data_IF_254407527491
#
_entry.id   IF_254407527491
#
_cell.length_a   1.000
_cell.length_b   1.000
_cell.length_c   1.000
_cell.angle_alpha   90.00
_cell.angle_beta   90.00
_cell.angle_gamma   90.00
#
_symmetry.space_group_name_H-M   'P 1'
#
loop_
_entity.id
_entity.type
_entity.pdbx_description
1 polymer ?
#
# COMPACT_ATOMS: atom_id res chain seq x y z
N UNK A 1 7.46 -24.02 7.68
CA UNK A 1 5.78 -23.27 8.10
C UNK A 1 4.99 -23.31 8.16
N UNK A 2 3.95 -22.84 9.54
CA UNK A 2 2.43 -23.34 9.71
C UNK A 2 1.52 -23.07 9.02
N UNK A 3 1.00 -23.64 8.16
CA UNK A 3 0.14 -23.30 6.94
C UNK A 3 -1.47 -22.85 7.56
N UNK A 4 -1.01 -21.22 7.42
CA UNK A 4 -2.65 -20.42 8.11
C UNK A 4 -3.71 -20.50 7.63
N UNK A 5 -4.41 -20.84 7.83
CA UNK A 5 -6.51 -20.91 7.30
C UNK A 5 -6.68 -19.25 7.36
N UNK A 6 -7.28 -19.20 5.95
CA UNK A 6 -8.16 -18.21 5.71
C UNK A 6 -9.56 -17.89 5.87
N UNK A 7 -9.76 -17.29 6.82
CA UNK A 7 -11.52 -17.56 7.47
C UNK A 7 -12.28 -16.80 6.61
N UNK A 8 -12.91 -16.43 5.60
CA UNK A 8 -13.61 -15.48 5.16
C UNK A 8 -15.09 -15.46 5.51
N UNK A 9 -15.79 -14.50 6.36
CA UNK A 9 -17.41 -14.41 6.41
C UNK A 9 -18.21 -13.36 5.98
N UNK A 10 -18.93 -14.38 5.19
CA UNK A 10 -19.95 -13.38 4.14
C UNK A 10 -21.50 -13.58 5.16
N UNK A 11 -22.03 -12.04 5.68
CA UNK A 11 -22.70 -11.95 5.98
C UNK A 11 -24.28 -11.18 5.30
N UNK A 12 -25.30 -11.65 4.92
CA UNK A 12 -26.17 -11.44 4.31
C UNK A 12 -27.34 -10.74 4.87
N UNK A 13 -27.68 -11.01 5.90
CA UNK A 13 -28.36 -9.99 6.68
C UNK A 13 -28.17 -8.98 7.07
N UNK A 14 -28.54 -7.60 6.81
CA UNK A 14 -28.10 -6.17 7.03
C UNK A 14 -27.77 -6.02 8.70
N UNK A 15 -29.47 -6.89 9.63
CA UNK A 15 -29.19 -6.38 10.95
C UNK A 15 -27.95 -6.94 11.47
N UNK A 16 -27.60 -7.94 10.98
CA UNK A 16 -26.31 -9.01 11.61
C UNK A 16 -24.84 -8.29 11.08
N UNK A 17 -24.86 -7.44 9.94
CA UNK A 17 -23.52 -6.93 9.67
C UNK A 17 -22.81 -5.92 10.92
N UNK A 18 -23.86 -5.63 11.47
CA UNK A 18 -23.27 -4.44 12.69
C UNK A 18 -23.16 -5.34 14.27
N UNK A 19 -22.94 -6.60 13.92
CA UNK A 19 -21.96 -6.91 14.98
C UNK A 19 -21.04 -7.38 14.87
N UNK A 20 -20.30 -7.50 15.89
CA UNK A 20 -19.01 -7.55 15.97
C UNK A 20 -18.18 -9.37 16.09
N UNK A 21 -18.28 -9.96 14.65
CA UNK A 21 -18.22 -10.83 14.41
C UNK A 21 -16.52 -11.06 14.50
N UNK A 22 -15.99 -10.26 14.98
CA UNK A 22 -14.24 -10.41 14.96
C UNK A 22 -14.27 -11.21 16.41
N UNK A 23 -15.39 -10.75 17.53
CA UNK A 23 -15.06 -11.34 18.97
C UNK A 23 -15.54 -13.06 18.86
N UNK A 24 -15.66 -13.79 17.71
CA UNK A 24 -16.24 -14.98 17.55
C UNK A 24 -15.07 -16.02 18.49
N UNK A 25 -15.66 -16.95 18.90
CA UNK A 25 -14.97 -18.09 19.67
C UNK A 25 -14.92 -19.39 19.48
N UNK A 26 -14.31 -20.18 18.98
CA UNK A 26 -14.50 -21.81 18.38
C UNK A 26 -15.06 -22.28 20.14
N UNK A 27 -14.89 -21.61 21.57
CA UNK A 27 -15.66 -22.59 22.59
C UNK A 27 -15.62 -21.93 23.52
N UNK A 28 -16.54 -20.73 24.38
CA UNK A 28 -17.19 -20.12 25.77
C UNK A 28 -15.05 -20.53 26.17
N UNK A 29 -14.79 -19.16 26.37
CA UNK A 29 -13.38 -18.70 26.81
C UNK A 29 -12.37 -19.22 26.20
N UNK A 30 -12.27 -18.94 24.91
CA UNK A 30 -10.91 -19.25 23.83
C UNK A 30 -10.83 -18.01 23.61
N UNK A 31 -9.80 -17.83 22.77
CA UNK A 31 -9.45 -16.87 22.75
C UNK A 31 -10.24 -16.64 21.21
N UNK A 32 -10.93 -15.22 20.54
CA UNK A 32 -11.33 -15.12 19.46
C UNK A 32 -10.55 -15.53 18.21
N UNK A 33 -11.80 -16.33 17.22
CA UNK A 33 -10.76 -16.57 15.90
C UNK A 33 -10.31 -15.34 15.08
N UNK A 34 -10.30 -14.20 15.01
CA UNK A 34 -9.88 -12.88 14.64
C UNK A 34 -8.10 -12.77 15.39
N UNK A 35 -8.26 -12.97 16.08
CA UNK A 35 -6.89 -12.99 17.20
C UNK A 35 -5.98 -14.32 17.00
N UNK A 36 -6.56 -15.38 16.37
CA UNK A 36 -5.40 -16.41 16.45
C UNK A 36 -4.29 -16.02 15.03
N UNK A 37 -3.02 -16.44 15.33
CA UNK A 37 -1.98 -16.34 14.27
C UNK A 37 -2.07 -17.47 13.52
N UNK A 38 -2.72 -18.69 13.35
CA UNK A 38 -2.90 -19.42 12.60
C UNK A 38 -4.34 -19.22 11.83
N UNK A 39 -5.04 -18.22 12.14
CA UNK A 39 -6.43 -18.06 11.23
C UNK A 39 -6.54 -16.85 11.04
N UNK A 40 -6.65 -16.37 9.83
CA UNK A 40 -6.87 -15.30 8.89
C UNK A 40 -8.01 -14.88 8.83
N UNK A 41 -8.60 -14.17 9.74
CA UNK A 41 -10.04 -13.50 10.14
C UNK A 41 -10.33 -12.14 8.95
N UNK A 42 -11.26 -12.31 8.12
CA UNK A 42 -11.94 -11.49 7.36
C UNK A 42 -13.25 -11.50 6.94
N UNK A 43 -14.02 -10.54 6.51
CA UNK A 43 -15.58 -10.60 6.22
C UNK A 43 -15.37 -10.44 4.20
N UNK A 44 -16.55 -10.59 3.83
CA UNK A 44 -16.35 -10.71 2.50
C UNK A 44 -17.68 -10.65 1.95
N UNK A 45 -17.99 -10.35 0.86
CA UNK A 45 -19.06 -10.70 0.23
C UNK A 45 -19.52 -11.34 -1.39
N UNK A 46 -20.37 -12.03 -1.88
CA UNK A 46 -19.94 -12.56 -2.92
C UNK A 46 -20.44 -12.67 -4.04
N UNK A 47 -21.38 -10.77 -4.19
CA UNK A 47 -22.20 -10.59 -5.08
C UNK A 47 -21.02 -9.43 -5.21
N UNK A 48 -20.25 -9.39 -6.11
CA UNK A 48 -19.17 -8.32 -6.58
C UNK A 48 -18.82 -8.01 -8.01
N UNK A 49 -18.25 -6.85 -8.80
CA UNK A 49 -17.78 -6.64 -10.01
C UNK A 49 -16.38 -7.47 -9.81
N UNK A 50 -16.07 -8.12 -10.66
CA UNK A 50 -14.47 -8.86 -11.24
C UNK A 50 -13.54 -7.76 -10.61
N UNK A 51 -12.65 -8.57 -10.19
CA UNK A 51 -11.62 -7.33 -10.02
C UNK A 51 -10.53 -6.82 -11.31
N UNK A 52 -10.32 -5.82 -11.22
CA UNK A 52 -9.37 -5.27 -12.39
C UNK A 52 -8.01 -5.82 -12.51
N UNK A 53 -7.39 -5.92 -13.71
CA UNK A 53 -5.78 -6.23 -13.58
C UNK A 53 -5.09 -5.83 -12.11
N UNK A 54 -4.88 -6.57 -11.74
CA UNK A 54 -4.09 -5.86 -10.39
C UNK A 54 -2.67 -5.71 -10.51
N UNK A 55 -2.13 -4.65 -10.18
CA UNK A 55 -0.52 -3.89 -10.76
C UNK A 55 0.21 -4.69 -9.57
N UNK A 56 1.47 -5.54 -9.91
CA UNK A 56 2.45 -6.08 -9.10
C UNK A 56 3.31 -4.64 -8.72
N UNK A 57 3.27 -4.33 -7.41
CA UNK A 57 3.63 -3.35 -6.97
C UNK A 57 5.19 -3.54 -5.85
N UNK A 58 5.78 -3.43 -5.20
CA UNK A 58 7.18 -3.50 -4.64
C UNK A 58 7.26 -2.38 -3.77
N UNK A 59 6.56 -1.12 -3.86
CA UNK A 59 6.83 -0.14 -2.59
C UNK A 59 5.05 0.13 -2.41
N UNK A 60 5.01 0.68 -0.73
CA UNK A 60 3.40 0.98 -0.80
C UNK A 60 3.66 2.25 -0.96
N UNK A 61 2.58 3.06 -1.59
CA UNK A 61 2.30 4.28 -2.08
C UNK A 61 1.08 4.93 -1.50
N UNK A 62 1.28 5.25 -0.65
CA UNK A 62 -0.02 6.03 0.23
C UNK A 62 -0.80 7.34 -0.45
N UNK A 63 -2.05 7.76 -0.43
CA UNK A 63 -2.79 9.03 -0.92
C UNK A 63 -3.45 8.89 0.71
N UNK A 64 -2.85 9.59 1.84
CA UNK A 64 -3.83 10.14 2.94
C UNK A 64 -4.56 11.35 2.62
N UNK A 65 -5.80 11.22 3.30
CA UNK A 65 -6.53 12.30 2.95
C UNK A 65 -7.40 12.50 4.05
N UNK A 66 -7.07 13.75 4.64
CA UNK A 66 -7.83 14.30 5.93
C UNK A 66 -9.05 15.36 5.86
N UNK A 67 -10.16 14.57 5.83
CA UNK A 67 -11.37 14.83 5.63
C UNK A 67 -11.46 16.23 6.73
N UNK A 68 -12.92 16.57 6.36
CA UNK A 68 -13.41 17.81 7.72
C UNK A 68 -13.32 16.77 8.99
N UNK A 69 -12.74 17.55 10.02
CA UNK A 69 -13.19 17.58 11.48
C UNK A 69 -13.22 18.38 11.95
N UNK A 70 -13.60 18.95 13.37
CA UNK A 70 -14.24 20.05 13.58
C UNK A 70 -13.41 19.95 14.99
N UNK A 71 -13.07 18.59 15.28
CA UNK A 71 -12.09 18.72 16.69
C UNK A 71 -10.91 18.82 16.52
N UNK A 72 -10.24 18.56 15.80
CA UNK A 72 -8.86 18.23 15.75
C UNK A 72 -8.27 19.73 14.65
N UNK A 73 -6.53 19.36 14.95
CA UNK A 73 -5.85 20.50 14.18
C UNK A 73 -5.39 19.28 13.58
N UNK A 74 -5.95 19.42 12.45
CA UNK A 74 -5.30 18.69 11.03
C UNK A 74 -4.10 18.33 10.39
N UNK A 75 -3.47 19.78 10.60
CA UNK A 75 -1.99 19.37 10.38
C UNK A 75 -1.41 18.92 10.73
N UNK A 76 -1.69 18.96 12.35
CA UNK A 76 -0.95 17.91 13.47
C UNK A 76 -1.08 16.45 12.50
N UNK A 77 -2.40 16.34 13.02
CA UNK A 77 -2.96 14.90 12.62
C UNK A 77 -2.49 14.34 11.51
N UNK A 78 -1.90 15.28 10.48
CA UNK A 78 -1.85 14.72 8.96
C UNK A 78 -0.10 14.28 9.58
N UNK A 79 0.38 15.55 10.00
CA UNK A 79 1.80 15.25 10.34
C UNK A 79 2.71 13.66 11.36
N UNK A 80 1.00 13.57 12.10
CA UNK A 80 1.49 12.35 13.03
C UNK A 80 1.38 11.05 12.14
N UNK A 81 -0.06 11.33 11.61
CA UNK A 81 -0.19 10.10 10.67
C UNK A 81 0.77 9.79 9.73
N UNK A 82 1.12 10.69 9.02
CA UNK A 82 2.24 10.36 8.12
C UNK A 82 3.60 10.30 8.77
N UNK A 83 4.32 10.56 10.08
CA UNK A 83 5.07 9.91 10.52
C UNK A 83 4.81 8.28 10.94
N UNK A 84 3.73 8.21 11.17
CA UNK A 84 3.45 6.95 11.94
C UNK A 84 3.38 5.90 10.66
N UNK A 85 2.84 6.33 9.56
CA UNK A 85 2.71 5.47 8.31
C UNK A 85 4.00 5.41 7.84
N UNK A 86 5.16 6.22 7.73
CA UNK A 86 6.38 5.91 7.14
C UNK A 86 7.34 5.63 7.85
N UNK A 87 7.01 5.66 9.43
CA UNK A 87 8.03 5.10 10.28
C UNK A 87 7.89 3.93 10.59
N UNK A 88 6.65 3.61 11.08
CA UNK A 88 6.52 2.31 11.64
C UNK A 88 7.00 1.90 13.27
N UNK A 89 6.25 1.05 13.71
CA UNK A 89 7.27 0.58 15.07
C UNK A 89 8.22 0.08 14.54
N UNK A 90 9.70 -0.31 15.00
CA UNK A 90 10.88 -1.09 14.79
C UNK A 90 10.15 -1.94 15.46
N UNK A 91 9.89 -2.97 14.90
CA UNK A 91 9.81 -4.43 15.02
C UNK A 91 11.34 -4.46 14.76
N UNK A 92 12.72 -4.52 15.57
CA UNK A 92 14.05 -5.06 15.10
C UNK A 92 13.86 -5.05 13.33
N UNK A 93 14.79 -3.58 13.09
CA UNK A 93 15.56 -3.81 11.63
C UNK A 93 15.64 -5.04 11.19
N UNK A 94 14.49 -5.21 10.06
CA UNK A 94 14.79 -6.22 9.44
C UNK A 94 14.81 -5.80 8.26
N UNK A 95 16.05 -5.86 7.64
CA UNK A 95 16.85 -5.68 6.26
C UNK A 95 15.61 -5.99 5.11
N UNK A 96 14.88 -5.71 4.93
CA UNK A 96 13.87 -6.51 4.29
C UNK A 96 12.54 -5.51 4.25
N UNK A 97 12.19 -4.20 4.91
CA UNK A 97 11.20 -3.73 5.10
C UNK A 97 10.81 -2.60 3.76
N UNK A 98 9.96 -3.51 2.75
CA UNK A 98 9.63 -2.13 1.64
C UNK A 98 9.75 -0.83 1.88
N UNK A 99 10.05 0.30 1.04
CA UNK A 99 9.87 1.16 0.72
C UNK A 99 8.31 1.80 1.04
N UNK A 100 8.32 2.78 1.89
CA UNK A 100 6.75 4.03 1.84
C UNK A 100 6.96 5.07 1.26
N UNK A 101 5.53 5.70 0.72
CA UNK A 101 6.03 6.79 0.91
C UNK A 101 4.71 7.44 0.94
N UNK A 102 4.52 8.55 1.09
CA UNK A 102 3.10 9.17 1.85
C UNK A 102 2.70 10.30 0.96
N UNK A 103 1.79 10.86 0.29
CA UNK A 103 1.26 11.97 0.12
C UNK A 103 -0.02 12.45 0.58
N UNK A 104 -0.14 13.61 1.40
CA UNK A 104 -1.16 14.08 2.15
C UNK A 104 -2.30 15.16 1.27
N UNK A 105 -3.46 15.07 1.09
CA UNK A 105 -4.59 16.07 1.11
C UNK A 105 -5.54 16.52 2.22
N UNK A 106 -5.33 17.69 2.54
CA UNK A 106 -6.02 18.21 3.62
C UNK A 106 -7.21 19.04 3.13
N UNK A 107 -8.32 18.27 3.47
CA UNK A 107 -9.38 18.85 3.18
C UNK A 107 -9.61 19.37 1.30
N UNK A 108 -9.67 18.42 0.62
CA UNK A 108 -9.61 18.34 -0.99
C UNK A 108 -10.62 18.74 -1.50
N UNK A 109 -11.03 19.35 -2.09
CA UNK A 109 -11.93 19.04 -3.37
C UNK A 109 -12.22 17.96 -4.16
N UNK A 110 -13.84 17.17 -4.39
CA UNK A 110 -13.79 16.48 -5.33
C UNK A 110 -12.91 16.05 -6.09
N UNK A 111 -12.34 17.27 -6.88
CA UNK A 111 -11.84 17.23 -8.13
C UNK A 111 -10.55 17.70 -7.90
N UNK A 112 -10.06 17.86 -7.22
CA UNK A 112 -8.70 17.51 -6.66
C UNK A 112 -8.12 16.10 -6.10
N UNK A 113 -8.75 15.98 -5.48
CA UNK A 113 -9.09 14.22 -4.69
C UNK A 113 -9.08 13.12 -6.36
N UNK A 114 -9.83 13.94 -7.22
CA UNK A 114 -10.07 12.81 -8.36
C UNK A 114 -8.70 12.74 -9.46
N UNK A 115 -8.37 14.31 -9.47
CA UNK A 115 -7.08 14.23 -9.88
C UNK A 115 -5.56 13.72 -9.70
N UNK A 116 -5.44 13.77 -8.34
CA UNK A 116 -4.71 13.26 -7.66
C UNK A 116 -4.28 11.58 -7.72
N UNK A 117 -5.93 10.85 -7.79
CA UNK A 117 -5.92 9.60 -7.95
C UNK A 117 -5.83 9.26 -9.52
N UNK A 118 -6.36 9.97 -10.10
CA UNK A 118 -5.97 9.71 -11.53
C UNK A 118 -4.24 9.51 -12.32
N UNK A 119 -3.55 10.21 -11.14
CA UNK A 119 -2.42 9.67 -11.21
C UNK A 119 -1.67 8.54 -11.51
N UNK A 120 -2.69 7.45 -10.74
CA UNK A 120 -2.27 5.65 -11.17
C UNK A 120 -1.14 5.85 -9.91
N UNK A 121 -0.68 6.79 -9.19
CA UNK A 121 0.57 6.80 -8.36
C UNK A 121 0.36 5.73 -7.00
N UNK A 122 -0.72 5.42 -6.65
CA UNK A 122 -0.92 5.15 -5.40
C UNK A 122 -1.68 3.44 -5.53
N UNK A 123 -1.37 2.65 -4.48
CA UNK A 123 -2.24 1.48 -3.83
C UNK A 123 -2.60 0.94 -2.88
N UNK A 124 -2.03 2.67 -2.13
CA UNK A 124 -3.26 2.53 -0.84
C UNK A 124 -4.03 3.75 -0.92
N UNK A 125 -5.05 4.09 -0.84
CA UNK A 125 -6.11 5.21 -0.24
C UNK A 125 -6.31 5.15 1.20
N UNK A 126 -5.83 6.33 2.12
CA UNK A 126 -5.89 6.43 3.53
C UNK A 126 -7.06 7.36 3.65
N UNK A 127 -8.43 7.60 4.37
CA UNK A 127 -9.05 8.27 4.51
C UNK A 127 -9.00 8.48 6.53
N UNK A 128 -8.60 10.04 6.91
CA UNK A 128 -9.10 9.96 8.37
C UNK A 128 -10.22 11.44 7.91
N UNK A 129 -11.02 11.32 9.14
CA UNK A 129 -12.19 11.74 9.11
C UNK A 129 -13.15 11.56 9.73
N UNK A 130 -14.38 12.48 9.01
CA UNK A 130 -15.92 12.31 9.60
C UNK A 130 -16.45 11.07 8.42
N UNK A 131 -17.44 9.83 8.63
CA UNK A 131 -17.95 9.34 7.37
C UNK A 131 -19.56 9.33 8.37
N UNK A 132 -20.66 8.93 6.99
CA UNK A 132 -21.84 8.99 7.63
C UNK A 132 -22.49 7.72 6.94
N UNK A 133 -22.92 6.67 7.33
CA UNK A 133 -23.92 6.08 7.05
C UNK A 133 -24.92 6.59 5.92
N UNK A 134 -24.79 6.09 4.89
CA UNK A 134 -26.08 6.57 3.59
C UNK A 134 -26.57 5.77 2.81
N UNK A 135 -27.95 5.80 2.39
CA UNK A 135 -28.37 4.35 1.55
C UNK A 135 -27.65 4.15 0.54
N UNK A 136 -27.13 5.32 -0.04
CA UNK A 136 -25.99 5.05 -1.33
C UNK A 136 -24.29 4.30 -0.65
N UNK A 137 -24.27 3.84 0.21
CA UNK A 137 -23.09 3.20 0.41
C UNK A 137 -21.98 4.30 1.51
N UNK A 138 -23.05 4.92 2.15
CA UNK A 138 -22.03 5.87 3.16
C UNK A 138 -21.49 7.03 2.39
N UNK A 139 -20.91 8.35 3.07
CA UNK A 139 -20.63 9.32 2.81
C UNK A 139 -19.47 9.15 3.86
N UNK A 140 -18.13 9.85 2.68
CA UNK A 140 -17.17 10.74 3.33
C UNK A 140 -17.24 12.07 3.35
N UNK A 141 -16.78 12.63 4.57
CA UNK A 141 -16.74 14.33 4.41
C UNK A 141 -15.41 14.68 3.95
N UNK A 142 -15.23 15.63 2.73
CA UNK A 142 -13.87 15.67 2.04
C UNK A 142 -13.76 17.51 3.18
N UNK A 143 -14.89 18.26 2.67
CA UNK A 143 -14.91 19.12 3.55
C UNK A 143 -16.42 19.42 4.66
N UNK A 144 -16.38 20.93 5.06
CA UNK A 144 -17.86 20.60 5.59
C UNK A 144 -18.99 21.10 5.16
N UNK A 145 -18.98 20.99 3.99
CA UNK A 145 -20.27 21.02 2.52
C UNK A 145 -19.88 20.12 1.66
N UNK A 146 -18.84 19.59 1.50
CA UNK A 146 -18.41 18.64 0.08
C UNK A 146 -18.30 17.38 0.75
N UNK A 147 -18.94 16.27 0.31
CA UNK A 147 -18.97 14.97 0.78
C UNK A 147 -18.77 14.51 -0.81
N UNK A 148 -18.11 13.11 -0.37
CA UNK A 148 -18.17 12.12 -1.53
C UNK A 148 -19.00 10.54 -1.26
N UNK A 149 -20.02 10.00 -2.39
CA UNK A 149 -20.25 8.53 -1.54
C UNK A 149 -19.79 7.60 -1.88
N UNK A 150 -19.74 6.21 -1.23
CA UNK A 150 -19.24 5.44 -1.56
C UNK A 150 -18.97 4.72 -3.28
N UNK A 151 -20.05 5.05 -3.75
CA UNK A 151 -20.41 4.56 -5.28
C UNK A 151 -19.56 5.34 -6.12
N UNK A 152 -19.22 6.38 -6.11
CA UNK A 152 -18.33 7.64 -6.55
C UNK A 152 -17.03 7.39 -6.08
N UNK A 153 -16.70 7.04 -4.95
CA UNK A 153 -15.26 6.56 -4.59
C UNK A 153 -14.78 5.43 -5.30
N UNK A 154 -15.88 4.41 -5.15
CA UNK A 154 -15.20 2.64 -6.06
C UNK A 154 -15.11 2.87 -6.67
N UNK A 155 -15.93 3.58 -8.10
CA UNK A 155 -15.07 3.81 -9.19
C UNK A 155 -14.29 4.73 -9.28
N UNK A 156 -13.84 5.69 -8.67
CA UNK A 156 -12.47 6.58 -8.88
C UNK A 156 -11.25 5.47 -8.34
N UNK A 157 -11.48 4.65 -6.63
CA UNK A 157 -10.47 3.80 -6.56
C UNK A 157 -9.93 3.10 -7.39
N UNK A 158 -11.21 1.95 -7.76
CA UNK A 158 -11.29 0.54 -8.73
C UNK A 158 -10.40 1.05 -10.54
N UNK A 159 -11.26 2.11 -10.74
CA UNK A 159 -9.99 2.55 -12.43
C UNK A 159 -8.81 3.42 -12.07
N UNK A 160 -8.15 3.50 -10.59
CA UNK A 160 -7.21 4.13 -10.49
C UNK A 160 -5.97 2.98 -9.79
N UNK A 161 -6.30 1.83 -9.51
CA UNK A 161 -5.79 0.85 -9.34
C UNK A 161 -5.24 0.53 -7.67
N UNK A 162 -6.17 1.45 -7.01
CA UNK A 162 -5.83 1.16 -5.67
C UNK A 162 -6.55 -0.11 -4.81
N UNK A 163 -5.66 -0.82 -4.63
CA UNK A 163 -5.61 -1.69 -3.75
C UNK A 163 -6.12 -2.21 -2.63
N UNK A 164 -5.99 -1.13 -1.55
CA UNK A 164 -6.49 -1.08 -0.01
C UNK A 164 -6.61 0.52 0.18
N UNK A 165 -8.19 0.45 0.58
CA UNK A 165 -8.97 1.77 1.13
C UNK A 165 -8.46 1.09 2.48
N UNK A 166 -8.10 2.42 3.18
CA UNK A 166 -8.26 2.26 5.02
C UNK A 166 -8.93 3.68 5.30
N UNK A 167 -10.01 3.42 5.97
CA UNK A 167 -10.84 4.31 6.56
C UNK A 167 -10.96 3.84 7.95
N UNK A 168 -10.42 5.66 8.72
CA UNK A 168 -9.95 5.73 10.29
C UNK A 168 -11.14 6.82 10.59
N UNK A 169 -12.23 6.86 10.02
CA UNK A 169 -13.99 7.12 10.33
C UNK A 169 -14.59 6.54 10.79
N UNK A 170 -15.55 7.12 11.73
CA UNK A 170 -16.80 6.86 12.60
C UNK A 170 -17.28 5.79 11.16
N UNK A 171 -17.65 4.36 11.94
CA UNK A 171 -18.88 3.82 11.12
C UNK A 171 -18.58 3.18 9.29
N UNK A 172 -17.43 3.67 9.24
CA UNK A 172 -17.41 2.76 7.53
C UNK A 172 -17.22 2.06 7.08
N UNK A 173 -17.54 0.50 8.07
CA UNK A 173 -18.19 -0.46 8.00
C UNK A 173 -19.34 -0.58 8.72
N UNK A 174 -19.89 0.36 8.59
CA UNK A 174 -21.75 0.06 9.89
C UNK A 174 -22.87 0.33 8.32
N UNK A 175 -23.97 -0.61 8.24
CA UNK A 175 -25.20 -0.09 7.15
C UNK A 175 -25.65 1.00 7.74
N UNK A 176 -26.48 1.26 6.51
CA UNK A 176 -27.24 2.67 7.00
C UNK A 176 -28.54 2.26 7.51
N UNK A 177 -29.16 2.77 8.38
CA UNK A 177 -30.75 2.22 8.71
C UNK A 177 -31.85 3.23 8.47
N UNK A 178 -32.87 2.92 8.50
CA UNK A 178 -34.32 3.16 7.90
C UNK A 178 -34.78 2.94 8.64
N UNK A 179 -35.95 3.47 9.71
CA UNK A 179 -37.15 3.30 10.99
C UNK A 179 -35.91 2.19 11.83
N UNK A 180 -35.14 2.18 11.96
CA UNK A 180 -34.36 1.26 13.25
C UNK A 180 -33.93 0.09 11.80
N UNK A 181 -34.14 -0.31 10.61
CA UNK A 181 -33.89 -1.47 9.90
C UNK A 181 -32.74 -1.34 8.56
N UNK A 182 -31.63 -2.08 9.29
CA UNK A 182 -30.32 -1.98 8.48
C UNK A 182 -30.58 -2.17 6.97
N UNK A 183 -30.26 -1.33 6.27
CA UNK A 183 -30.17 -1.85 4.79
C UNK A 183 -29.27 -2.24 4.21
N UNK A 184 -29.12 -3.25 3.24
CA UNK A 184 -28.44 -3.80 2.46
C UNK A 184 -27.49 -3.30 1.61
N UNK A 185 -26.63 -3.85 2.01
CA UNK A 185 -25.17 -3.70 1.44
C UNK A 185 -24.59 -2.04 1.09
N UNK A 186 -25.25 -1.68 2.28
CA UNK A 186 -25.39 0.10 2.14
C UNK A 186 -23.97 0.45 3.38
N UNK A 187 -23.24 -0.27 3.67
CA UNK A 187 -21.77 0.07 4.42
C UNK A 187 -20.66 0.56 3.45
N UNK A 188 -20.35 1.01 3.72
CA UNK A 188 -18.89 1.95 2.69
C UNK A 188 -18.05 1.00 2.68
N UNK A 189 -17.54 -0.04 3.23
CA UNK A 189 -17.09 -1.40 3.25
C UNK A 189 -17.53 -2.06 1.97
N UNK A 190 -18.51 -2.51 2.35
CA UNK A 190 -19.68 -3.43 1.29
C UNK A 190 -19.21 -3.00 -0.21
N UNK A 191 -19.95 -1.23 -0.31
CA UNK A 191 -19.99 -0.84 -1.13
C UNK A 191 -18.56 -0.89 -2.18
N UNK A 192 -17.50 -0.53 -1.62
CA UNK A 192 -16.36 -0.47 -2.48
C UNK A 192 -16.05 -2.03 -2.47
N UNK A 193 -15.79 -2.84 -1.82
CA UNK A 193 -15.58 -4.40 -2.47
C UNK A 193 -16.76 -4.76 -3.19
N UNK A 194 -17.91 -4.52 -3.21
CA UNK A 194 -19.10 -4.63 -4.49
C UNK A 194 -18.81 -4.21 -5.81
N UNK A 195 -17.58 -3.21 -5.45
CA UNK A 195 -17.49 -2.48 -6.92
C UNK A 195 -15.93 -2.50 -7.70
N UNK A 196 -15.24 -3.76 -7.15
CA UNK A 196 -14.09 -4.16 -7.27
C UNK A 196 -12.86 -3.80 -6.16
N UNK A 197 -12.96 -2.97 -5.22
CA UNK A 197 -12.09 -2.69 -4.51
C UNK A 197 -11.13 -3.69 -3.95
N UNK A 198 -9.85 -4.18 -3.74
CA UNK A 198 -9.14 -5.87 -3.30
C UNK A 198 -9.39 -5.48 -1.98
N UNK A 199 -9.60 -4.93 -1.34
CA UNK A 199 -9.10 -4.75 0.36
C UNK A 199 -9.57 -3.21 0.84
N UNK A 200 -10.87 -3.59 2.17
CA UNK A 200 -11.01 -2.26 2.63
C UNK A 200 -11.30 -2.83 3.90
N UNK A 201 -10.53 -1.44 5.00
CA UNK A 201 -10.11 -1.61 6.35
C UNK A 201 -11.10 -0.69 6.57
N UNK A 202 -12.34 -1.01 7.42
CA UNK A 202 -13.05 0.43 8.29
C UNK A 202 -13.10 0.19 9.83
N UNK A 203 -13.48 1.26 10.17
CA UNK A 203 -13.79 1.39 11.27
C UNK A 203 -15.31 0.91 11.62
N UNK A 204 -15.77 -0.02 12.56
CA UNK A 204 -17.29 -0.06 12.90
C UNK A 204 -17.83 1.00 14.13
N UNK A 205 -17.30 1.69 14.85
CA UNK A 205 -17.35 2.64 15.54
C UNK A 205 -16.30 3.46 16.24
N UNK A 206 -16.51 4.77 16.84
CA UNK A 206 -15.27 5.06 17.13
C UNK A 206 -14.27 4.30 17.92
N UNK A 207 -13.26 5.24 17.79
CA UNK A 207 -11.48 4.55 18.49
C UNK A 207 -11.12 5.37 19.23
N UNK A 208 -10.83 5.28 20.04
CA UNK A 208 -9.64 6.06 21.13
C UNK A 208 -8.73 6.61 20.28
N UNK A 209 -8.35 7.74 19.63
CA UNK A 209 -6.81 8.21 19.04
C UNK A 209 -6.05 7.53 19.45
N UNK A 210 -5.30 7.22 20.84
CA UNK A 210 -3.96 6.34 21.10
C UNK A 210 -4.29 5.01 20.55
N UNK A 211 -5.47 4.36 20.46
CA UNK A 211 -5.56 2.64 20.09
C UNK A 211 -5.71 3.12 18.66
N UNK A 212 -6.40 3.91 17.97
CA UNK A 212 -6.20 4.31 16.08
C UNK A 212 -4.85 4.09 16.15
N UNK A 213 -3.98 4.99 16.48
CA UNK A 213 -2.78 5.31 16.92
C UNK A 213 -1.82 4.35 16.73
N UNK A 214 -1.88 3.74 17.92
CA UNK A 214 -1.39 2.03 17.92
C UNK A 214 -1.66 0.98 16.79
N UNK A 215 -2.71 0.50 16.16
CA UNK A 215 -3.38 0.14 15.45
C UNK A 215 -2.64 0.08 14.31
N UNK A 216 -2.56 1.65 13.89
CA UNK A 216 -2.53 2.19 12.16
C UNK A 216 -0.61 1.94 12.35
N UNK A 217 -0.09 2.04 13.40
CA UNK A 217 1.50 1.66 13.40
C UNK A 217 1.84 0.21 13.18
N UNK A 218 1.30 -0.70 13.91
CA UNK A 218 1.72 -2.02 13.85
C UNK A 218 1.30 -2.87 12.46
N UNK A 219 -0.43 -2.14 11.96
CA UNK A 219 -0.41 -2.11 10.54
C UNK A 219 0.52 -1.84 9.57
N UNK A 220 0.67 -0.66 9.72
CA UNK A 220 1.83 -0.27 8.53
C UNK A 220 2.98 -0.73 8.50
N UNK A 221 3.53 -1.47 10.05
CA UNK A 221 4.75 -1.97 10.19
C UNK A 221 4.85 -2.93 9.19
N UNK A 222 3.59 -3.91 9.73
CA UNK A 222 3.57 -5.35 8.85
C UNK A 222 3.45 -5.25 7.76
N UNK A 223 2.84 -4.37 6.73
CA UNK A 223 2.51 -3.94 5.34
C UNK A 223 4.26 -3.95 4.90
N UNK A 224 4.98 -2.81 6.12
CA UNK A 224 6.20 -2.79 4.93
C UNK A 224 6.97 -4.20 5.22
N UNK A 225 6.52 -5.07 5.78
CA UNK A 225 7.32 -6.38 6.05
C UNK A 225 6.62 -7.36 5.21
N UNK A 226 6.37 -6.77 4.44
CA UNK A 226 5.11 -7.48 3.30
C UNK A 226 4.59 -8.35 3.34
N UNK A 227 3.76 -8.26 4.39
CA UNK A 227 3.04 -9.03 5.56
C UNK A 227 1.58 -9.13 4.26
N UNK A 228 0.83 -9.74 4.27
CA UNK A 228 -0.67 -10.08 3.82
C UNK A 228 -1.30 -9.11 4.69
N UNK A 229 -2.39 -8.72 4.01
CA UNK A 229 -3.23 -7.46 4.72
C UNK A 229 -3.94 -8.21 5.99
N UNK A 230 -4.60 -9.30 5.25
CA UNK A 230 -5.54 -9.98 6.70
C UNK A 230 -4.10 -10.42 7.99
N UNK A 231 -3.00 -10.63 7.51
CA UNK A 231 -1.92 -10.84 8.35
C UNK A 231 -1.57 -9.31 9.26
N UNK A 232 -1.59 -8.51 8.59
CA UNK A 232 -1.26 -7.13 9.31
C UNK A 232 -2.61 -6.37 10.23
N UNK A 233 -3.38 -7.01 10.26
CA UNK A 233 -4.82 -7.07 10.59
C UNK A 233 -4.67 -7.47 11.74
N UNK A 234 -4.29 -9.05 11.48
CA UNK A 234 -4.41 -9.62 12.98
C UNK A 234 -3.18 -9.28 13.96
N UNK A 235 -2.11 -8.93 13.39
CA UNK A 235 -1.31 -8.19 13.74
C UNK A 235 -1.19 -7.22 14.89
N UNK A 236 -2.31 -6.55 14.28
CA UNK A 236 -2.48 -5.28 14.75
C UNK A 236 -3.81 -5.06 15.74
N UNK A 237 -4.65 -5.78 15.39
CA UNK A 237 -6.05 -6.56 16.54
C UNK A 237 -4.69 -7.43 18.04
N UNK A 238 -3.77 -8.22 17.82
CA UNK A 238 -2.99 -8.42 18.87
C UNK A 238 -2.29 -7.61 19.80
N UNK A 239 -2.19 -6.59 18.65
CA UNK A 239 -1.21 -5.32 19.70
C UNK A 239 -2.04 -4.61 20.26
N UNK A 240 -3.71 -4.21 20.20
CA UNK A 240 -4.57 -3.73 20.56
C UNK A 240 -5.08 -4.33 21.67
N UNK A 241 -5.32 -5.45 21.52
CA UNK A 241 -5.11 -6.53 22.79
C UNK A 241 -4.28 -6.48 24.20
N UNK A 242 -2.88 -6.36 23.69
CA UNK A 242 -1.88 -6.60 24.25
C UNK A 242 -1.73 -5.47 25.38
N UNK A 243 -1.99 -3.72 24.67
CA UNK A 243 -1.41 -2.54 25.31
C UNK A 243 -2.91 -1.97 26.32
N UNK A 244 -4.03 -2.44 25.33
CA UNK A 244 -5.39 -1.84 26.43
C UNK A 244 -6.15 -3.26 26.63
N UNK A 245 -6.11 -4.12 27.72
CA UNK A 245 -6.56 -5.41 28.28
C UNK A 245 -7.42 -5.04 29.35
N UNK A 246 -8.32 -4.32 29.76
CA UNK A 246 -9.02 -3.86 30.45
C UNK A 246 -10.97 -3.31 30.43
N UNK A 247 -10.95 -2.49 29.35
CA UNK A 247 -11.84 -1.70 29.09
C UNK A 247 -12.63 -1.47 28.28
N UNK A 248 -12.38 -1.76 26.87
CA UNK A 248 -12.98 -2.25 25.61
C UNK A 248 -12.28 -3.20 24.64
N UNK A 249 -13.15 -3.95 24.37
CA UNK A 249 -12.45 -4.91 22.76
C UNK A 249 -12.38 -4.02 21.42
N UNK A 250 -11.25 -2.95 21.58
CA UNK A 250 -10.72 -1.95 20.63
C UNK A 250 -10.31 -2.44 19.13
N UNK A 251 -9.77 -3.93 19.99
CA UNK A 251 -9.11 -4.40 18.36
C UNK A 251 -10.20 -5.29 17.73
N UNK A 252 -11.74 -4.87 18.17
CA UNK A 252 -12.89 -5.43 17.16
C UNK A 252 -13.51 -4.15 16.44
N UNK A 253 -13.28 -3.53 16.45
CA UNK A 253 -13.62 -2.12 15.75
C UNK A 253 -13.35 -2.18 14.45
N UNK A 254 -11.94 -2.11 13.90
CA UNK A 254 -11.39 -2.46 12.58
C UNK A 254 -12.28 -4.01 12.23
N UNK A 255 -12.47 -3.65 10.93
CA UNK A 255 -13.19 -4.57 10.07
C UNK A 255 -12.48 -4.62 8.66
N UNK A 256 -11.98 -5.88 8.55
CA UNK A 256 -11.17 -6.11 7.36
C UNK A 256 -12.36 -6.71 6.13
N UNK A 257 -12.64 -6.24 4.76
CA UNK A 257 -13.23 -6.63 4.05
C UNK A 257 -12.44 -7.25 3.14
N UNK A 258 -12.28 -8.19 2.29
CA UNK A 258 -11.51 -8.79 1.46
C UNK A 258 -12.28 -9.11 -0.02
N UNK A 259 -11.97 -8.58 -1.34
CA UNK A 259 -12.60 -8.94 -2.28
C UNK A 259 -12.67 -11.03 -2.22
N UNK A 260 -13.61 -11.66 -2.88
CA UNK A 260 -13.51 -13.08 -2.72
C UNK A 260 -12.36 -13.53 -3.91
N UNK A 261 -11.84 -13.09 -4.44
CA UNK A 261 -10.77 -13.34 -5.44
C UNK A 261 -9.37 -12.82 -5.36
N UNK A 262 -9.52 -11.91 -4.08
CA UNK A 262 -7.87 -11.07 -3.57
C UNK A 262 -7.23 -12.27 -2.97
N UNK A 263 -5.92 -12.06 -3.15
CA UNK A 263 -5.18 -13.07 -2.35
C UNK A 263 -4.95 -12.34 -0.81
N UNK A 264 -4.92 -10.61 -1.17
CA UNK A 264 -4.29 -10.01 -0.05
C UNK A 264 -2.92 -9.59 0.10
N UNK A 265 -2.50 -9.86 -1.17
CA UNK A 265 -1.01 -9.13 -1.23
C UNK A 265 -0.83 -7.52 -1.85
N UNK A 266 -0.63 -6.83 -1.07
CA UNK A 266 -0.45 -5.76 -1.09
C UNK A 266 0.96 -5.12 -2.37
N UNK A 267 1.69 -5.78 -2.01
CA UNK A 267 2.99 -5.51 -2.46
C UNK A 267 4.04 -6.42 -2.67
N UNK A 268 4.66 -7.02 -3.59
CA UNK A 268 5.61 -8.36 -3.94
C UNK A 268 6.68 -8.33 -2.99
N UNK A 269 6.77 -8.85 -1.71
CA UNK A 269 8.26 -9.25 -1.32
C UNK A 269 9.52 -9.47 -2.60
N UNK A 270 10.63 -8.96 -2.57
CA UNK A 270 12.21 -8.62 -3.53
C UNK A 270 12.18 -10.66 -3.58
N UNK A 271 12.41 -11.45 -2.52
CA UNK A 271 12.41 -12.79 -2.11
C UNK A 271 11.78 -13.87 -2.85
N UNK A 272 10.83 -13.22 -3.50
CA UNK A 272 9.98 -14.54 -4.05
C UNK A 272 10.25 -14.61 -5.30
N UNK A 273 10.76 -13.87 -6.31
CA UNK A 273 11.77 -14.16 -7.36
C UNK A 273 13.36 -14.71 -7.70
N UNK A 274 13.59 -14.51 -6.75
CA UNK A 274 15.15 -15.68 -6.35
C UNK A 274 15.05 -17.71 -6.14
N UNK A 275 15.31 -17.58 -7.59
CA UNK A 275 15.66 -19.37 -7.06
C UNK A 275 16.56 -19.47 -6.31
N UNK A 276 16.59 -20.00 -5.80
CA UNK A 276 17.49 -20.23 -4.18
C UNK A 276 18.05 -21.68 -5.16
N UNK A 277 19.36 -21.17 -5.68
CA UNK A 277 20.55 -22.07 -5.47
C UNK A 277 20.51 -22.78 -4.35
N UNK A 278 20.29 -24.44 -4.71
CA UNK A 278 20.89 -25.70 -3.47
C UNK A 278 22.26 -24.76 -2.56
N UNK A 279 21.47 -24.71 -1.25
CA UNK A 279 22.92 -24.66 -0.28
C UNK A 279 24.24 -25.35 -0.59
N UNK A 280 24.92 -24.33 -1.09
CA UNK A 280 26.63 -24.74 -1.01
C UNK A 280 26.73 -24.29 0.29
N UNK A 281 27.22 -24.92 1.63
CA UNK A 281 28.00 -24.56 3.24
C UNK A 281 28.17 -23.23 3.37
N UNK A 282 27.66 -22.26 4.23
CA UNK A 282 27.63 -21.22 4.09
C UNK A 282 28.96 -21.26 5.56
N UNK A 283 29.61 -20.88 4.75
CA UNK A 283 30.77 -19.93 5.74
C UNK A 283 30.23 -18.31 6.12
N UNK A 284 29.90 -18.08 7.98
CA UNK A 284 29.01 -16.83 7.79
C UNK A 284 30.13 -15.82 7.33
N UNK A 285 29.74 -14.99 6.53
CA UNK A 285 30.16 -13.33 5.99
C UNK A 285 28.50 -13.03 6.07
N UNK A 286 28.00 -11.61 7.10
CA UNK A 286 27.40 -11.27 7.19
C UNK A 286 27.00 -9.97 5.39
N UNK A 287 26.28 -10.42 4.65
CA UNK A 287 25.76 -9.60 3.50
C UNK A 287 24.89 -8.68 4.21
N UNK A 288 25.56 -7.20 3.85
CA UNK A 288 24.50 -6.37 4.30
C UNK A 288 24.08 -6.05 2.87
N UNK A 289 22.60 -6.40 2.76
CA UNK A 289 22.33 -6.50 1.37
C UNK A 289 21.59 -4.87 1.49
N UNK A 290 22.25 -4.04 0.30
CA UNK A 290 22.37 -2.41 0.62
C UNK A 290 20.82 -2.29 -0.79
N UNK A 291 19.67 -1.86 -0.09
CA UNK A 291 18.63 -1.86 -0.71
C UNK A 291 18.58 -0.75 -1.82
N UNK A 292 18.24 -0.83 -3.24
CA UNK A 292 18.62 0.27 -4.02
C UNK A 292 16.93 0.34 -4.67
N UNK A 293 16.65 2.13 -4.92
CA UNK A 293 15.43 1.96 -5.77
C UNK A 293 15.48 3.02 -6.75
N UNK A 294 14.23 3.14 -7.57
CA UNK A 294 13.89 4.53 -8.32
C UNK A 294 12.63 4.99 -7.76
N UNK A 295 13.00 6.79 -7.13
CA UNK A 295 12.21 7.32 -6.75
C UNK A 295 11.60 8.23 -8.06
N UNK A 296 10.17 8.30 -8.46
CA UNK A 296 10.07 9.89 -9.29
C UNK A 296 9.92 10.73 -8.84
N UNK A 297 10.92 11.83 -9.20
CA UNK A 297 10.34 13.18 -9.01
C UNK A 297 9.60 14.12 -9.76
N UNK A 298 8.92 14.94 -8.62
CA UNK A 298 8.01 15.99 -9.46
C UNK A 298 8.71 16.79 -10.37
N UNK A 299 7.55 16.41 -11.04
CA UNK A 299 7.38 17.77 -12.56
C UNK A 299 6.57 18.75 -12.43
N UNK A 300 7.18 20.24 -12.34
CA UNK A 300 5.36 21.39 -12.32
C UNK A 300 4.48 21.19 -13.81
N UNK A 301 5.08 20.24 -14.40
CA UNK A 301 3.42 19.61 -15.58
C UNK A 301 3.46 18.41 -15.68
N UNK A 302 3.66 17.16 -14.74
CA UNK A 302 3.48 15.99 -14.20
C UNK A 302 2.36 15.47 -13.33
N UNK A 303 1.61 14.66 -13.36
CA UNK A 303 1.27 14.49 -12.33
C UNK A 303 2.22 14.23 -10.96
N UNK A 304 1.92 14.07 -9.46
CA UNK A 304 2.05 14.43 -8.89
C UNK A 304 3.11 12.56 -8.41
N UNK A 305 4.30 12.96 -7.90
CA UNK A 305 5.43 11.46 -8.13
C UNK A 305 5.74 11.11 -6.67
N UNK A 306 5.11 10.28 -6.31
CA UNK A 306 5.79 9.24 -5.04
C UNK A 306 6.04 7.69 -5.35
N UNK A 307 6.25 7.60 -7.04
CA UNK A 307 6.48 6.27 -7.06
C UNK A 307 7.65 5.54 -6.74
N UNK A 308 7.89 4.44 -6.00
CA UNK A 308 9.39 3.92 -6.03
C UNK A 308 9.21 2.65 -6.49
N UNK A 309 10.25 2.38 -7.26
CA UNK A 309 10.52 1.06 -7.69
C UNK A 309 12.30 0.20 -7.14
N UNK A 310 11.51 -0.84 -6.55
CA UNK A 310 13.23 -1.49 -5.93
C UNK A 310 13.69 -2.36 -6.52
N UNK A 311 14.80 -1.95 -6.90
CA UNK A 311 15.43 -2.86 -8.15
C UNK A 311 15.88 -4.53 -7.35
N UNK A 312 16.39 -5.28 -8.08
CA UNK A 312 16.39 -6.81 -8.11
C UNK A 312 17.61 -6.78 -7.68
N UNK A 313 18.42 -7.97 -6.72
CA UNK A 313 19.35 -8.41 -7.18
C UNK A 313 19.22 -8.68 -8.60
N UNK A 314 20.83 -8.73 -8.94
CA UNK A 314 20.82 -9.47 -10.52
C UNK A 314 20.26 -8.37 -11.83
N UNK A 315 19.14 -8.38 -12.20
CA UNK A 315 18.96 -7.52 -13.40
C UNK A 315 17.42 -7.29 -13.03
N UNK A 316 17.19 -5.75 -13.02
CA UNK A 316 15.95 -5.13 -13.54
C UNK A 316 15.74 -5.08 -14.84
N UNK A 317 14.78 -5.42 -15.39
CA UNK A 317 13.85 -4.43 -16.38
C UNK A 317 12.74 -3.66 -16.51
N UNK A 318 13.94 -2.65 -17.65
CA UNK A 318 12.60 -1.43 -17.56
C UNK A 318 11.80 -1.65 -18.92
N UNK A 319 10.77 -1.54 -19.46
CA UNK A 319 9.94 -1.89 -20.60
C UNK A 319 8.40 -1.63 -20.65
N UNK A 320 8.02 -1.35 -21.64
CA UNK A 320 6.43 -0.98 -21.87
C UNK A 320 5.82 -1.93 -21.64
N UNK A 321 6.10 -3.45 -21.85
CA UNK A 321 5.44 -4.79 -21.51
C UNK A 321 5.54 -5.48 -20.88
N UNK A 322 4.59 -6.07 -20.10
CA UNK A 322 4.23 -6.31 -18.86
C UNK A 322 5.11 -7.80 -18.54
N UNK A 323 5.93 -8.40 -19.59
CA UNK A 323 7.42 -9.36 -19.26
C UNK A 323 8.66 -8.67 -18.52
N UNK A 324 8.43 -7.12 -18.00
CA UNK A 324 9.45 -6.11 -17.76
C UNK A 324 8.91 -6.05 -16.24
N UNK A 325 9.92 -5.74 -15.62
CA UNK A 325 9.98 -5.43 -13.59
C UNK A 325 9.40 -4.69 -13.31
N UNK A 326 9.59 -3.61 -14.16
CA UNK A 326 9.21 -1.95 -14.35
C UNK A 326 8.09 -1.71 -15.28
N UNK A 327 7.28 -1.79 -15.24
CA UNK A 327 6.46 -1.40 -16.35
C UNK A 327 6.13 0.15 -16.90
N UNK A 328 6.59 0.88 -17.55
CA UNK A 328 6.23 2.31 -18.26
C UNK A 328 5.22 1.83 -19.61
N UNK A 329 4.02 2.14 -19.19
CA UNK A 329 3.45 1.71 -20.41
C UNK A 329 3.10 3.09 -21.72
N UNK A 330 3.56 3.97 -21.77
CA UNK A 330 3.89 4.83 -22.76
C UNK A 330 4.69 4.95 -23.84
N UNK A 331 3.60 5.51 -24.83
CA UNK A 331 4.54 4.98 -26.44
C UNK A 331 5.80 4.97 -26.93
N UNK A 332 6.24 6.23 -25.95
CA UNK A 332 7.37 6.64 -26.17
C UNK A 332 8.66 5.62 -25.47
N UNK A 333 8.23 4.55 -24.99
CA UNK A 333 8.98 3.62 -24.34
C UNK A 333 9.23 2.38 -24.92
N UNK A 334 10.16 1.77 -25.54
CA UNK A 334 10.37 0.47 -25.91
C UNK A 334 10.04 -0.62 -25.21
N UNK A 335 9.83 -2.07 -25.57
CA UNK A 335 8.93 -3.01 -25.33
C UNK A 335 10.00 -3.40 -23.94
N UNK A 336 11.28 -3.18 -24.45
CA UNK A 336 12.70 -3.60 -23.17
C UNK A 336 13.57 -2.29 -23.71
N UNK A 337 13.22 -1.21 -22.37
CA UNK A 337 13.91 0.25 -22.95
C UNK A 337 15.14 0.52 -22.07
N UNK A 338 15.54 -0.37 -21.04
CA UNK A 338 16.72 -0.09 -20.32
C UNK A 338 16.56 -1.80 -19.58
N UNK A 339 17.69 -1.80 -18.66
CA UNK A 339 18.07 -2.78 -17.53
C UNK A 339 18.97 -2.05 -16.29
N UNK A 340 18.80 -2.19 -15.54
CA UNK A 340 19.78 -1.77 -14.04
C UNK A 340 20.14 -2.97 -13.57
N UNK A 341 21.77 -3.07 -14.19
CA UNK A 341 22.21 -4.75 -13.56
C UNK A 341 23.19 -4.10 -12.00
N UNK A 342 22.82 -4.93 -11.11
CA UNK A 342 22.81 -5.10 -10.30
C UNK A 342 24.20 -6.03 -9.80
N UNK A 343 25.58 -5.70 -9.65
CA UNK A 343 26.80 -6.57 -9.69
C UNK A 343 27.57 -6.50 -8.30
N UNK A 344 27.33 -7.61 -7.43
CA UNK A 344 28.89 -8.03 -6.46
C UNK A 344 29.90 -7.74 -6.66
N UNK A 345 30.79 -6.97 -6.35
CA UNK A 345 32.76 -6.44 -6.41
C UNK A 345 32.85 -6.65 -5.11
N UNK A 346 34.24 -8.08 -5.00
CA UNK A 346 35.06 -7.81 -3.94
C UNK A 346 36.57 -6.76 -4.08
N UNK A 347 36.02 -5.88 -3.00
CA UNK A 347 37.07 -5.12 -2.72
C UNK A 347 37.84 -5.91 -1.42
N UNK A 348 39.20 -6.20 -1.69
CA UNK A 348 39.33 -6.96 -0.17
C UNK A 348 38.95 -7.59 0.42
N UNK A 349 38.55 -7.85 1.94
CA UNK A 349 37.10 -8.65 1.84
C UNK A 349 35.77 -8.03 2.36
N UNK A 350 35.74 -7.10 1.70
CA UNK A 350 34.32 -6.42 2.20
C UNK A 350 33.16 -6.89 0.30
N UNK A 351 32.20 -6.96 0.34
CA UNK A 351 31.70 -7.22 -0.91
C UNK A 351 30.92 -5.74 -0.57
N UNK A 352 30.85 -5.38 -2.22
CA UNK A 352 30.38 -4.16 -2.78
C UNK A 352 29.13 -4.09 -3.76
N UNK A 353 28.09 -3.68 -3.87
CA UNK A 353 27.24 -4.06 -4.30
C UNK A 353 26.98 -2.43 -5.01
N UNK A 354 26.94 -2.79 -6.61
CA UNK A 354 27.66 -1.90 -8.06
C UNK A 354 25.79 -1.68 -8.31
N UNK A 355 25.56 -0.70 -8.86
CA UNK A 355 24.42 -0.28 -9.91
C UNK A 355 24.74 -0.17 -11.26
N UNK A 356 24.63 -0.61 -12.90
CA UNK A 356 24.76 -0.17 -13.70
C UNK A 356 23.27 0.03 -14.66
N UNK A 357 23.65 1.35 -15.34
CA UNK A 357 22.13 1.49 -16.26
C UNK A 357 22.97 1.15 -17.94
N UNK A 358 22.24 0.63 -18.49
CA UNK A 358 22.42 0.31 -19.89
C UNK A 358 21.20 0.26 -20.34
N UNK A 359 20.68 1.33 -21.63
CA UNK A 359 19.96 1.48 -22.73
C UNK A 359 19.66 0.49 -23.78
N UNK A 360 18.42 -0.28 -23.68
CA UNK A 360 18.05 -1.37 -25.04
C UNK A 360 17.08 -0.09 -25.84
N UNK A 361 16.42 0.76 -25.42
CA UNK A 361 15.71 1.26 -26.73
C UNK A 361 16.52 1.59 -28.14
N UNK A 362 15.14 1.15 -28.80
CA UNK A 362 15.29 1.27 -30.32
C UNK A 362 15.54 2.53 -30.62
N UNK A 363 15.49 3.64 -29.97
CA UNK A 363 16.11 4.89 -30.59
C UNK A 363 17.14 5.65 -29.37
N UNK A 364 17.46 5.21 -28.59
CA UNK A 364 18.57 5.08 -27.70
C UNK A 364 18.03 6.55 -27.09
N UNK A 365 16.59 6.15 -26.34
CA UNK A 365 16.00 7.31 -25.09
C UNK A 365 16.05 7.45 -23.65
N UNK A 366 17.12 6.57 -23.02
CA UNK A 366 17.97 6.73 -21.67
C UNK A 366 18.88 7.93 -21.80
N UNK A 367 18.44 8.46 -20.20
CA UNK A 367 19.35 9.75 -20.39
C UNK A 367 19.43 9.40 -18.53
N UNK A 368 20.79 10.57 -18.49
CA UNK A 368 20.86 10.53 -17.18
C UNK A 368 21.48 11.80 -16.98
N UNK A 369 21.66 12.79 -15.57
CA UNK A 369 22.09 13.62 -15.21
C UNK A 369 23.24 14.30 -14.89
N UNK A 370 24.38 14.55 -15.58
CA UNK A 370 25.39 15.24 -15.01
C UNK A 370 26.05 15.85 -15.04
N UNK A 371 27.13 16.42 -14.03
CA UNK A 371 27.11 17.70 -13.67
C UNK A 371 27.04 19.03 -15.26
N UNK A 372 27.34 18.05 -16.36
CA UNK A 372 27.55 19.24 -17.71
C UNK A 372 26.07 18.93 -18.23
N UNK A 373 25.05 18.30 -17.52
CA UNK A 373 23.89 18.44 -17.96
C UNK A 373 22.97 16.90 -18.57
N UNK A 374 22.24 16.79 -19.43
CA UNK A 374 21.63 15.39 -19.78
C UNK A 374 22.63 14.98 -20.93
N UNK A 375 22.55 13.72 -20.22
CA UNK A 375 23.66 12.84 -21.19
C UNK A 375 23.44 11.45 -21.76
N UNK A 376 23.24 11.58 -22.81
CA UNK A 376 22.23 10.06 -23.73
C UNK A 376 22.83 9.10 -23.16
N UNK A 377 22.69 7.66 -22.82
CA UNK A 377 23.28 6.77 -22.91
C UNK A 377 23.16 6.04 -23.75
N UNK A 378 24.50 5.75 -24.56
CA UNK A 378 24.55 4.69 -26.00
C UNK A 378 25.13 3.40 -25.86
N UNK A 379 24.68 2.47 -26.03
CA UNK A 379 25.22 1.11 -25.74
C UNK A 379 26.22 0.82 -24.91
N UNK A 380 26.28 2.16 -23.75
CA UNK A 380 27.36 1.90 -22.38
C UNK A 380 26.58 1.71 -21.23
N UNK A 381 27.27 0.88 -20.47
CA UNK A 381 26.78 0.72 -19.06
C UNK A 381 27.11 1.79 -18.87
N UNK A 382 26.66 2.80 -17.59
CA UNK A 382 26.46 3.69 -16.57
C UNK A 382 26.36 3.39 -15.40
N UNK A 383 27.34 3.99 -14.53
CA UNK A 383 27.47 3.03 -12.88
C UNK A 383 26.38 4.37 -12.30
N UNK A 384 25.51 3.61 -11.63
CA UNK A 384 24.51 4.51 -10.92
C UNK A 384 24.95 5.17 -9.25
N UNK A 385 25.13 6.21 -9.16
CA UNK A 385 25.38 6.71 -7.91
C UNK A 385 24.13 7.35 -6.91
N UNK A 386 23.59 6.95 -5.72
CA UNK A 386 22.73 7.37 -5.31
C UNK A 386 22.37 8.85 -5.52
N UNK A 387 21.52 9.51 -5.53
CA UNK A 387 21.13 10.96 -5.95
C UNK A 387 21.07 11.35 -7.69
N UNK A 388 21.60 10.16 -8.42
CA UNK A 388 21.28 10.24 -9.99
C UNK A 388 20.11 10.32 -10.28
N UNK A 389 19.56 11.29 -11.15
CA UNK A 389 18.47 11.31 -12.10
C UNK A 389 18.40 10.67 -13.41
N UNK A 390 17.34 10.00 -13.65
CA UNK A 390 17.49 9.30 -14.79
C UNK A 390 16.16 9.59 -15.42
N UNK A 391 15.63 9.46 -17.03
CA UNK A 391 14.81 10.06 -17.97
C UNK A 391 14.79 8.58 -18.57
N UNK A 392 13.71 8.19 -19.01
CA UNK A 392 13.07 6.94 -19.81
C UNK A 392 12.30 7.93 -20.70
N UNK A 393 12.94 7.55 -22.15
CA UNK A 393 11.26 7.82 -23.26
C UNK A 393 11.78 9.80 -23.48
N UNK A 394 11.25 10.25 -22.85
CA UNK A 394 10.79 11.36 -22.71
C UNK A 394 10.69 12.13 -21.63
N UNK A 395 11.17 13.80 -21.57
CA UNK A 395 10.78 14.56 -20.38
C UNK A 395 9.71 14.42 -19.69
N UNK A 396 8.36 14.16 -20.92
CA UNK A 396 7.27 14.10 -20.43
C UNK A 396 6.65 13.05 -19.35
N UNK A 397 7.25 12.13 -19.54
CA UNK A 397 6.87 10.90 -18.81
C UNK A 397 7.43 10.80 -17.29
N UNK A 398 8.56 11.77 -16.84
CA UNK A 398 8.91 12.17 -15.76
C UNK A 398 10.63 11.82 -15.67
N UNK A 399 10.71 12.27 -14.23
CA UNK A 399 12.89 11.83 -14.19
C UNK A 399 12.39 11.15 -12.32
N UNK A 400 13.10 10.28 -12.80
CA UNK A 400 14.02 9.07 -11.63
C UNK A 400 14.84 9.54 -11.03
N UNK A 401 14.80 9.47 -9.60
CA UNK A 401 15.93 9.11 -9.05
C UNK A 401 16.59 8.21 -8.43
N UNK A 402 17.33 7.46 -8.27
CA UNK A 402 18.29 6.36 -8.07
C UNK A 402 18.88 6.51 -6.78
N UNK A 403 17.92 5.72 -6.15
CA UNK A 403 18.53 5.98 -4.69
C UNK A 403 19.17 4.53 -3.97
N UNK A 404 20.28 4.80 -3.43
CA UNK A 404 20.71 3.56 -2.44
C UNK A 404 20.99 4.00 -0.85
N UNK A 405 20.23 2.96 -0.14
CA UNK A 405 20.49 2.89 1.09
C UNK A 405 21.67 2.53 1.67
N UNK A 406 22.47 3.10 2.20
CA UNK A 406 24.26 2.33 2.33
C UNK A 406 23.93 1.97 4.16
N UNK A 407 23.79 1.09 4.70
CA UNK A 407 23.47 0.98 6.20
C UNK A 407 24.77 1.18 7.13
N UNK A 408 25.36 1.67 7.10
CA UNK A 408 26.24 2.03 8.19
C UNK A 408 25.97 1.35 9.24
#
# INVERSE_FOLDING_TARGET
QRTQLRFRLEIRDPDLIALPWEIMQPQPGQSAISLSPDILFSRTISEVEPLPELRTDQAINILLVLGDDHKLQLDQEASLLKKILLEGRPLGKTVTDAPCTVKTLVKPTKTELIQELETKAYNVFFYAGHGLPDPDGGSLFLTNELKINGIELAQVLTRTGIKLGVFNACWGARPAAIHHQAIPASSLAEVLIRHGVPAVLGMRDEIADAESQSFIQTFAASLRSCKLIDQAVAAARQELLTLYKFNQPAWTLPVLYLHPDFDGELIKSLDQGITKLPDMTSSGIPTSVNTAYLRSLEQPSSPPSGKIWLLRPGVTRIGRTKDNDIVMPEIYISKRHAEILCRNTLHGTTLMTNYYLQDLSTYGTTWYLSPNGWQQILREEVPLTSGMQLMFGSSQIGIWEFIREEHS
#
